data_IF_586620504621
#
_entry.id   IF_586620504621
#
_cell.length_a   1.000
_cell.length_b   1.000
_cell.length_c   1.000
_cell.angle_alpha   90.00
_cell.angle_beta   90.00
_cell.angle_gamma   90.00
#
_symmetry.space_group_name_H-M   'P 1'
#
loop_
_entity.id
_entity.type
_entity.pdbx_description
1 polymer ?
#
# COMPACT_ATOMS: atom_id res chain seq x y z
N UNK A 1 -19.26 -41.58 11.46
CA UNK A 1 -19.36 -40.30 10.32
C UNK A 1 -17.67 -39.22 10.96
N UNK A 2 -17.36 -38.90 10.63
CA UNK A 2 -16.26 -38.00 11.31
C UNK A 2 -16.68 -36.08 11.23
N UNK A 3 -17.38 -36.10 12.40
CA UNK A 3 -17.76 -34.66 12.63
C UNK A 3 -17.03 -33.60 12.25
N UNK A 4 -17.51 -32.94 11.37
CA UNK A 4 -16.88 -31.95 10.88
C UNK A 4 -16.43 -30.86 11.27
N UNK A 5 -15.46 -30.10 11.74
CA UNK A 5 -14.65 -29.54 12.13
C UNK A 5 -15.13 -28.37 12.19
N UNK A 6 -15.93 -27.80 13.29
CA UNK A 6 -16.56 -26.12 13.29
C UNK A 6 -14.93 -25.20 12.87
N UNK A 7 -15.27 -24.23 11.88
CA UNK A 7 -14.48 -22.75 12.08
C UNK A 7 -15.30 -21.87 12.37
N UNK A 8 -15.09 -21.24 13.48
CA UNK A 8 -15.26 -20.36 14.36
C UNK A 8 -14.99 -19.34 13.43
N UNK A 9 -14.00 -19.14 12.57
CA UNK A 9 -13.26 -17.78 11.77
C UNK A 9 -14.34 -18.20 10.77
N UNK A 10 -14.68 -18.77 9.98
CA UNK A 10 -15.89 -19.29 8.75
C UNK A 10 -17.15 -18.67 9.44
N UNK A 11 -17.21 -19.35 10.55
CA UNK A 11 -18.73 -18.66 11.12
C UNK A 11 -19.13 -17.10 11.25
N UNK A 12 -18.12 -16.80 11.90
CA UNK A 12 -17.85 -15.66 11.95
C UNK A 12 -17.81 -14.25 10.78
N UNK A 13 -17.25 -14.71 9.61
CA UNK A 13 -17.33 -14.29 8.57
C UNK A 13 -18.73 -14.18 7.78
N UNK A 14 -19.58 -15.60 7.53
CA UNK A 14 -20.68 -16.22 7.40
C UNK A 14 -21.62 -15.15 8.43
N UNK A 15 -21.97 -14.68 9.69
CA UNK A 15 -22.69 -14.06 10.15
C UNK A 15 -22.43 -12.64 9.92
N UNK A 16 -21.50 -12.00 9.66
CA UNK A 16 -21.29 -10.39 9.22
C UNK A 16 -21.62 -10.54 7.72
N UNK A 17 -21.21 -11.18 6.88
CA UNK A 17 -21.53 -11.22 5.46
C UNK A 17 -23.25 -10.98 4.98
N UNK A 18 -23.76 -11.99 6.25
CA UNK A 18 -25.32 -12.33 5.88
C UNK A 18 -26.21 -11.20 6.23
N UNK A 19 -25.23 -10.22 7.08
CA UNK A 19 -25.95 -9.63 8.10
C UNK A 19 -26.47 -8.11 7.12
N UNK A 20 -27.70 -7.74 7.07
CA UNK A 20 -28.11 -6.03 6.19
C UNK A 20 -27.14 -5.39 6.97
N UNK A 21 -27.29 -5.37 8.31
CA UNK A 21 -26.60 -3.71 8.75
C UNK A 21 -25.57 -4.12 9.52
N UNK A 22 -24.80 -3.32 9.62
CA UNK A 22 -23.48 -3.58 10.80
C UNK A 22 -23.48 -3.70 12.34
N UNK A 23 -22.92 -5.02 12.32
CA UNK A 23 -23.36 -5.38 14.08
C UNK A 23 -22.41 -5.53 14.84
N UNK A 24 -22.74 -4.49 16.65
CA UNK A 24 -21.87 -5.21 17.62
C UNK A 24 -21.21 -6.21 17.86
N UNK A 25 -20.02 -6.07 18.66
CA UNK A 25 -19.62 -7.52 18.75
C UNK A 25 -20.25 -8.83 19.11
N UNK A 26 -20.88 -7.88 20.79
CA UNK A 26 -21.56 -8.88 21.52
C UNK A 26 -22.63 -9.90 20.58
N UNK A 27 -23.06 -8.90 19.64
CA UNK A 27 -24.60 -9.71 18.36
C UNK A 27 -23.78 -10.64 17.70
N UNK A 28 -22.39 -10.40 16.96
CA UNK A 28 -22.01 -11.35 16.25
C UNK A 28 -21.37 -12.51 16.86
N UNK A 29 -20.97 -12.38 18.46
CA UNK A 29 -20.76 -13.36 19.10
C UNK A 29 -22.45 -14.22 19.36
N UNK A 30 -23.12 -13.71 20.20
CA UNK A 30 -24.11 -14.33 20.22
C UNK A 30 -25.00 -14.87 19.03
N UNK A 31 -25.02 -14.94 17.72
CA UNK A 31 -25.88 -15.11 16.09
C UNK A 31 -24.42 -16.29 16.01
N UNK A 32 -23.27 -16.11 16.13
CA UNK A 32 -22.15 -17.63 16.17
C UNK A 32 -22.33 -18.73 17.05
N UNK A 33 -22.40 -18.55 18.09
CA UNK A 33 -22.99 -19.33 19.50
C UNK A 33 -24.17 -19.88 18.91
N UNK A 34 -24.78 -19.47 18.59
CA UNK A 34 -26.41 -19.82 18.40
C UNK A 34 -26.18 -20.90 16.71
N UNK A 35 -25.53 -21.10 16.23
CA UNK A 35 -25.50 -21.88 15.16
C UNK A 35 -24.80 -22.57 15.36
N UNK A 36 -23.39 -22.83 16.03
CA UNK A 36 -22.38 -23.62 17.06
C UNK A 36 -22.17 -23.30 18.24
N UNK A 37 -22.44 -23.47 19.30
CA UNK A 37 -21.83 -23.53 20.76
C UNK A 37 -20.45 -22.94 20.35
N UNK A 38 -19.93 -22.25 20.91
CA UNK A 38 -18.78 -21.88 20.97
C UNK A 38 -17.82 -22.82 22.28
N UNK A 39 -17.25 -24.06 21.72
CA UNK A 39 -16.64 -24.89 23.12
C UNK A 39 -15.13 -24.57 23.53
N UNK A 40 -14.53 -23.44 23.07
CA UNK A 40 -12.71 -22.96 23.06
C UNK A 40 -12.75 -22.19 24.73
N UNK A 41 -11.85 -22.36 25.55
CA UNK A 41 -11.47 -21.84 26.67
C UNK A 41 -11.92 -20.56 26.81
N UNK A 42 -11.79 -19.26 25.84
CA UNK A 42 -11.97 -18.45 25.76
C UNK A 42 -12.63 -17.65 24.52
N UNK A 43 -14.27 -18.18 24.37
CA UNK A 43 -15.28 -17.89 23.23
C UNK A 43 -15.36 -16.12 22.75
N UNK A 44 -14.83 -15.73 23.96
CA UNK A 44 -14.62 -13.53 23.74
C UNK A 44 -13.57 -14.30 22.33
N UNK A 45 -12.09 -14.31 22.72
CA UNK A 45 -10.94 -13.42 22.38
C UNK A 45 -10.96 -14.86 20.96
N UNK A 46 -11.40 -16.46 21.07
CA UNK A 46 -11.90 -16.93 19.68
C UNK A 46 -12.47 -15.47 18.54
N UNK A 47 -13.80 -15.26 19.11
CA UNK A 47 -14.52 -14.46 18.31
C UNK A 47 -13.88 -13.26 17.53
N UNK A 48 -12.99 -12.36 18.87
CA UNK A 48 -12.58 -11.20 18.59
C UNK A 48 -11.24 -11.08 17.27
N UNK A 49 -10.21 -12.65 17.83
CA UNK A 49 -9.28 -12.65 16.63
C UNK A 49 -9.75 -13.07 15.60
N UNK A 50 -11.36 -13.65 15.00
CA UNK A 50 -11.65 -13.98 13.97
C UNK A 50 -11.90 -12.43 13.07
N UNK A 51 -13.02 -11.47 14.14
CA UNK A 51 -13.10 -10.01 13.63
C UNK A 51 -11.46 -9.43 13.06
N UNK A 52 -10.69 -9.44 14.26
CA UNK A 52 -9.78 -8.29 14.26
C UNK A 52 -8.59 -8.64 12.70
N UNK A 53 -8.24 -9.95 11.99
CA UNK A 53 -7.64 -11.28 11.58
C UNK A 53 -8.06 -10.69 9.67
N UNK A 54 -9.53 -10.37 10.05
CA UNK A 54 -10.09 -10.70 9.25
C UNK A 54 -9.58 -9.15 7.84
N UNK A 55 -9.67 -9.35 6.80
CA UNK A 55 -9.58 -8.22 5.79
C UNK A 55 -10.82 -7.50 5.22
N UNK A 56 -12.14 -8.58 5.41
CA UNK A 56 -13.36 -8.19 5.16
C UNK A 56 -14.51 -7.77 5.93
N UNK A 57 -13.94 -7.97 7.52
CA UNK A 57 -14.92 -7.59 8.62
C UNK A 57 -14.10 -6.30 9.04
N UNK A 58 -14.77 -5.04 8.75
CA UNK A 58 -14.29 -3.83 9.46
C UNK A 58 -14.79 -3.22 9.93
N UNK A 59 -14.31 -2.52 10.94
CA UNK A 59 -14.42 -1.26 12.28
C UNK A 59 -15.41 -0.12 10.98
N UNK A 60 -16.86 0.03 11.62
CA UNK A 60 -17.43 1.37 11.11
C UNK A 60 -16.95 2.39 12.32
N UNK A 61 -16.48 2.49 13.23
CA UNK A 61 -15.60 3.48 14.08
C UNK A 61 -16.51 3.46 15.25
N UNK A 62 -18.00 3.48 15.45
CA UNK A 62 -19.01 3.31 16.33
C UNK A 62 -18.96 2.05 17.11
N UNK A 63 -17.94 1.31 17.06
CA UNK A 63 -17.89 0.04 18.25
C UNK A 63 -19.05 -1.02 17.11
N UNK A 64 -19.58 -0.77 16.12
CA UNK A 64 -19.90 -2.21 15.39
C UNK A 64 -18.95 -2.72 14.20
N UNK A 65 -19.21 -3.57 13.42
CA UNK A 65 -18.38 -3.88 12.45
C UNK A 65 -19.18 -5.09 11.08
N UNK A 66 -18.69 -4.12 10.10
CA UNK A 66 -19.40 -4.82 8.87
C UNK A 66 -18.59 -5.63 7.77
N UNK A 67 -19.34 -5.96 6.50
CA UNK A 67 -18.30 -6.60 5.34
C UNK A 67 -18.19 -5.16 4.61
N UNK A 68 -16.82 -5.22 4.42
CA UNK A 68 -15.90 -4.26 3.79
C UNK A 68 -16.87 -3.92 2.30
N UNK A 69 -16.72 -4.59 1.53
CA UNK A 69 -17.74 -3.99 0.42
C UNK A 69 -18.75 -3.57 0.16
N UNK A 70 -19.39 -4.25 1.27
CA UNK A 70 -20.94 -3.32 1.32
C UNK A 70 -20.70 -1.55 2.15
N UNK A 71 -19.61 -1.96 3.42
CA UNK A 71 -19.66 -0.30 3.87
C UNK A 71 -18.79 0.81 3.35
N UNK A 72 -18.43 0.44 2.20
CA UNK A 72 -17.55 1.01 1.46
C UNK A 72 -18.51 1.95 0.58
N UNK A 73 -19.64 1.32 0.26
CA UNK A 73 -21.05 2.32 -1.13
C UNK A 73 -21.56 3.34 -0.10
N UNK A 74 -21.64 4.48 -1.48
CA UNK A 74 -21.42 5.45 -1.12
C UNK A 74 -20.08 7.05 -1.08
N UNK A 75 -19.02 5.77 -1.20
CA UNK A 75 -17.83 6.31 -1.07
C UNK A 75 -17.20 7.16 -2.44
N UNK A 76 -16.54 8.55 -2.41
CA UNK A 76 -16.22 9.25 -3.24
C UNK A 76 -14.77 9.17 -3.60
N UNK A 77 -13.88 8.47 -4.24
CA UNK A 77 -12.59 8.67 -4.08
C UNK A 77 -12.11 9.72 -5.44
N UNK A 78 -10.87 10.39 -5.17
CA UNK A 78 -10.53 11.02 -6.37
C UNK A 78 -9.34 10.37 -6.80
N UNK A 79 -9.20 10.95 -7.73
CA UNK A 79 -7.96 10.28 -8.98
C UNK A 79 -7.18 11.30 -9.70
N UNK A 80 -6.43 11.79 -9.53
CA UNK A 80 -5.65 13.31 -9.81
C UNK A 80 -4.84 12.59 -11.20
N UNK A 81 -5.10 13.28 -12.55
CA UNK A 81 -4.46 12.78 -13.49
C UNK A 81 -3.28 13.09 -13.83
N UNK A 82 -2.16 12.02 -14.15
CA UNK A 82 -0.75 12.28 -14.72
C UNK A 82 -0.86 12.85 -15.77
N UNK A 83 0.16 13.26 -16.38
CA UNK A 83 1.24 13.06 -17.44
C UNK A 83 1.26 12.11 -17.84
N UNK A 84 1.71 10.78 -17.13
CA UNK A 84 2.52 9.63 -18.00
C UNK A 84 1.10 8.66 -18.18
N UNK A 85 0.27 9.08 -17.30
CA UNK A 85 -1.51 8.19 -17.75
C UNK A 85 -1.87 8.66 -19.10
N UNK A 86 -1.77 10.05 -19.35
CA UNK A 86 -2.40 10.37 -20.71
C UNK A 86 -1.17 9.65 -21.43
N UNK A 87 0.19 9.45 -21.91
CA UNK A 87 0.60 9.16 -22.94
C UNK A 87 0.34 7.84 -22.89
N UNK A 88 0.43 6.78 -21.89
CA UNK A 88 0.38 5.36 -22.05
C UNK A 88 -0.64 5.17 -21.76
N UNK A 89 -1.84 5.54 -22.28
CA UNK A 89 -3.32 4.91 -21.85
C UNK A 89 -3.32 3.87 -20.22
N UNK A 90 -3.25 4.22 -19.47
CA UNK A 90 -3.19 3.25 -17.98
C UNK A 90 -3.30 4.73 -17.00
N UNK A 91 -4.53 3.90 -16.17
CA UNK A 91 -4.65 4.71 -14.82
C UNK A 91 -3.51 3.85 -13.89
N UNK A 92 -3.35 5.14 -12.95
CA UNK A 92 -2.38 4.51 -11.87
C UNK A 92 -2.97 4.96 -10.79
N UNK A 93 -3.31 3.76 -9.77
CA UNK A 93 -4.04 3.84 -8.86
C UNK A 93 -3.68 4.06 -7.10
N UNK A 94 -3.94 4.82 -6.71
CA UNK A 94 -3.33 5.01 -5.32
C UNK A 94 -4.42 4.22 -4.54
N UNK A 95 -3.69 4.39 -3.13
CA UNK A 95 -3.86 3.00 -1.99
C UNK A 95 -5.33 3.23 -2.22
N UNK A 96 -6.12 3.96 -1.40
CA UNK A 96 -7.73 4.37 -1.33
C UNK A 96 -8.25 3.90 -2.72
N UNK A 97 -8.55 4.27 -3.87
CA UNK A 97 -9.17 3.73 -5.20
C UNK A 97 -8.51 2.42 -4.82
N UNK A 98 -7.82 2.11 -5.07
CA UNK A 98 -7.63 0.44 -5.43
C UNK A 98 -8.08 -0.46 -4.27
N UNK A 99 -7.98 0.09 -3.06
CA UNK A 99 -8.59 -0.31 -1.71
C UNK A 99 -10.36 -0.53 -2.48
N UNK A 100 -10.60 0.77 -2.67
CA UNK A 100 -12.33 1.10 -2.77
C UNK A 100 -12.79 0.09 -4.48
N UNK A 101 -11.58 0.15 -5.74
CA UNK A 101 -11.86 -0.61 -6.73
C UNK A 101 -11.87 -2.37 -6.28
N UNK A 102 -11.42 -2.68 -5.59
CA UNK A 102 -10.52 -4.26 -5.32
C UNK A 102 -10.56 -4.46 -3.63
N UNK A 103 -11.87 -4.09 -3.09
CA UNK A 103 -11.80 -4.46 -1.39
C UNK A 103 -11.36 -5.56 -1.30
N UNK A 104 -11.52 -6.42 -2.11
CA UNK A 104 -10.97 -8.39 -1.69
C UNK A 104 -9.31 -8.31 -1.85
N UNK A 105 -8.61 -7.30 -2.03
CA UNK A 105 -7.26 -7.11 -2.55
C UNK A 105 -6.35 -8.36 -1.92
N UNK A 106 -6.34 -7.96 -0.21
CA UNK A 106 -5.55 -8.42 0.34
C UNK A 106 -6.38 -9.62 1.45
N UNK A 107 -7.98 -9.92 1.34
CA UNK A 107 -8.50 -10.74 1.34
C UNK A 107 -8.21 -12.58 1.08
N UNK A 108 -7.93 -13.17 2.17
CA UNK A 108 -7.69 -14.71 2.07
C UNK A 108 -8.74 -15.34 1.04
N UNK A 109 -7.86 -16.21 0.46
CA UNK A 109 -8.29 -17.28 -1.24
C UNK A 109 -9.65 -16.97 -1.22
N UNK A 110 -10.01 -17.57 -0.21
CA UNK A 110 -11.39 -18.00 -0.24
C UNK A 110 -12.36 -16.68 -0.91
N UNK A 111 -12.13 -15.54 -0.03
CA UNK A 111 -13.46 -14.30 -0.54
C UNK A 111 -12.52 -13.41 -1.54
N UNK A 112 -11.29 -13.47 -2.09
CA UNK A 112 -10.33 -13.15 -2.91
C UNK A 112 -11.29 -13.21 -4.13
N UNK A 113 -11.72 -11.71 -5.03
CA UNK A 113 -12.41 -11.30 -6.31
C UNK A 113 -11.21 -10.83 -6.85
N UNK A 114 -11.49 -10.96 -8.29
CA UNK A 114 -10.24 -10.06 -9.14
C UNK A 114 -10.89 -10.23 -10.04
N UNK A 115 -12.27 -10.25 -10.46
CA UNK A 115 -12.67 -9.69 -11.13
C UNK A 115 -12.38 -8.10 -11.89
N UNK A 116 -12.76 -7.48 -13.07
CA UNK A 116 -12.66 -6.34 -13.21
C UNK A 116 -14.06 -5.54 -12.28
N UNK A 117 -13.28 -4.13 -12.12
CA UNK A 117 -14.77 -3.36 -11.40
C UNK A 117 -15.44 -2.79 -12.68
N UNK A 118 -16.82 -3.03 -12.36
CA UNK A 118 -17.30 -2.47 -13.46
C UNK A 118 -17.67 -0.50 -13.43
N UNK A 119 -17.51 0.31 -14.57
CA UNK A 119 -17.46 1.55 -14.20
C UNK A 119 -18.12 2.23 -14.92
N UNK A 120 -19.40 2.99 -14.60
CA UNK A 120 -20.47 3.85 -15.70
C UNK A 120 -19.87 5.12 -15.98
N UNK A 121 -19.26 5.54 -16.98
CA UNK A 121 -19.03 6.60 -17.27
C UNK A 121 -19.85 7.51 -17.48
N UNK A 122 -19.80 8.80 -18.10
CA UNK A 122 -20.93 10.12 -17.62
C UNK A 122 -21.44 9.75 -18.86
N UNK A 123 -21.01 9.57 -20.28
CA UNK A 123 -21.72 9.60 -21.35
C UNK A 123 -22.96 8.01 -21.77
N UNK A 124 -22.54 7.44 -20.50
CA UNK A 124 -23.32 6.13 -20.22
C UNK A 124 -22.91 4.75 -20.17
N UNK A 125 -21.63 5.03 -21.14
CA UNK A 125 -20.79 3.93 -21.33
C UNK A 125 -20.26 3.18 -20.21
N UNK A 126 -20.55 1.41 -19.53
CA UNK A 126 -19.64 0.81 -18.59
C UNK A 126 -18.65 0.29 -19.56
N UNK A 127 -17.41 0.62 -18.96
CA UNK A 127 -16.07 -0.01 -19.17
C UNK A 127 -15.75 -0.85 -17.87
N UNK A 128 -14.55 -1.89 -17.92
CA UNK A 128 -14.44 -2.77 -17.20
C UNK A 128 -12.83 -2.67 -16.94
N UNK A 129 -12.63 -1.94 -15.43
CA UNK A 129 -10.89 -1.94 -14.85
C UNK A 129 -10.71 -2.86 -14.30
N UNK A 130 -9.73 -3.69 -15.10
CA UNK A 130 -9.00 -4.98 -14.40
C UNK A 130 -8.09 -3.68 -13.59
N UNK A 131 -7.54 -4.86 -12.52
CA UNK A 131 -6.58 -4.37 -11.41
C UNK A 131 -5.38 -4.98 -12.35
N UNK A 132 -4.08 -4.45 -12.36
CA UNK A 132 -3.06 -4.98 -13.11
C UNK A 132 -1.80 -4.51 -11.97
N UNK A 133 -0.68 -5.13 -12.02
CA UNK A 133 0.42 -4.46 -11.47
C UNK A 133 1.82 -3.87 -12.48
N UNK A 134 1.96 -2.97 -12.66
CA UNK A 134 2.89 -1.65 -13.85
C UNK A 134 4.26 -2.25 -13.51
N UNK A 135 4.53 -1.97 -12.05
CA UNK A 135 5.62 -2.29 -11.79
C UNK A 135 5.97 -2.50 -10.30
N UNK A 136 6.87 -2.87 -9.71
CA UNK A 136 6.46 -3.30 -7.44
C UNK A 136 5.79 -2.21 -7.32
N UNK A 137 4.77 -2.57 -6.74
CA UNK A 137 3.71 -1.65 -6.13
C UNK A 137 3.01 -1.01 -6.38
N UNK A 138 3.38 -0.65 -8.19
CA UNK A 138 2.49 0.18 -8.69
C UNK A 138 1.55 -0.55 -9.14
N UNK A 139 0.40 0.01 -9.22
CA UNK A 139 -0.96 -0.97 -9.48
C UNK A 139 -1.64 0.29 -10.67
N UNK A 140 -3.07 -0.36 -11.23
CA UNK A 140 -3.52 0.37 -12.44
C UNK A 140 -4.91 -0.39 -12.56
N UNK A 141 -4.91 -0.21 -14.17
CA UNK A 141 -5.89 -0.73 -15.19
C UNK A 141 -5.17 -0.16 -16.31
N UNK A 142 -5.05 -0.88 -17.21
CA UNK A 142 -5.40 -0.55 -19.17
C UNK A 142 -6.77 -0.46 -19.18
N UNK A 143 -7.00 1.03 -19.42
CA UNK A 143 -8.39 1.17 -19.71
C UNK A 143 -8.62 1.01 -21.08
N UNK A 144 -9.75 0.35 -21.68
CA UNK A 144 -10.14 -0.20 -22.95
C UNK A 144 -9.88 1.70 -23.63
N UNK A 145 -9.86 1.07 -24.87
CA UNK A 145 -9.97 2.44 -25.84
C UNK A 145 -10.72 3.38 -25.92
N UNK A 146 -12.35 2.49 -25.60
CA UNK A 146 -13.21 3.21 -25.77
C UNK A 146 -13.39 4.68 -24.60
N UNK A 147 -13.23 4.02 -23.53
CA UNK A 147 -12.51 5.18 -22.30
C UNK A 147 -11.52 6.19 -22.72
N UNK A 148 -10.58 5.96 -23.34
CA UNK A 148 -9.59 7.25 -23.56
C UNK A 148 -10.19 7.95 -24.88
N UNK A 149 -10.78 7.35 -25.57
CA UNK A 149 -11.53 8.43 -26.90
C UNK A 149 -12.23 9.19 -25.91
N UNK A 150 -13.28 8.59 -25.04
CA UNK A 150 -14.68 9.46 -24.35
C UNK A 150 -13.67 10.97 -23.38
N UNK A 151 -12.45 10.19 -22.85
CA UNK A 151 -11.62 10.85 -21.92
C UNK A 151 -10.68 12.51 -22.46
N UNK A 152 -10.58 11.85 -23.88
CA UNK A 152 -9.79 13.02 -24.73
C UNK A 152 -10.85 13.78 -25.41
N UNK A 153 -11.97 13.18 -25.99
CA UNK A 153 -12.97 14.61 -26.20
C UNK A 153 -13.41 15.07 -25.38
N UNK A 154 -13.25 15.22 -23.83
CA UNK A 154 -13.54 15.91 -22.90
C UNK A 154 -12.41 16.81 -22.87
N UNK A 155 -11.48 17.14 -23.46
CA UNK A 155 -9.92 17.90 -23.27
C UNK A 155 -9.21 17.67 -22.35
N UNK A 156 -9.44 16.56 -21.54
CA UNK A 156 -8.71 16.46 -20.36
C UNK A 156 -7.24 16.30 -20.15
N UNK A 157 -6.53 17.12 -19.22
CA UNK A 157 -5.24 17.78 -19.56
C UNK A 157 -4.75 16.84 -17.74
N UNK A 158 -3.25 16.82 -17.85
CA UNK A 158 -3.16 16.53 -16.52
C UNK A 158 -3.42 17.81 -15.22
N UNK A 159 -3.41 16.90 -13.85
CA UNK A 159 -3.88 18.00 -12.97
C UNK A 159 -5.50 17.89 -13.01
N UNK A 160 -6.29 17.33 -13.84
CA UNK A 160 -7.81 17.35 -14.14
C UNK A 160 -8.14 15.64 -13.31
N UNK A 161 -9.25 15.86 -12.74
CA UNK A 161 -9.21 14.84 -11.91
C UNK A 161 -10.86 13.74 -12.37
N UNK A 162 -10.25 12.60 -11.94
CA UNK A 162 -11.70 11.40 -11.75
C UNK A 162 -11.97 11.15 -10.71
N UNK A 163 -13.21 11.22 -10.14
CA UNK A 163 -14.10 10.81 -9.17
C UNK A 163 -14.75 9.87 -9.13
N UNK A 164 -14.49 8.61 -8.55
CA UNK A 164 -15.01 7.48 -8.58
C UNK A 164 -16.02 6.97 -7.29
N UNK A 165 -17.12 7.39 -7.75
CA UNK A 165 -18.20 7.07 -6.61
C UNK A 165 -18.57 5.26 -6.47
N UNK A 166 -18.70 4.72 -5.37
CA UNK A 166 -18.76 3.39 -5.41
C UNK A 166 -20.39 3.50 -5.37
N UNK A 167 -20.94 2.79 -6.38
CA UNK A 167 -22.59 2.76 -6.40
C UNK A 167 -22.51 1.05 -5.62
N UNK A 168 -22.31 -0.07 -6.08
CA UNK A 168 -22.04 -1.08 -5.48
C UNK A 168 -20.55 -1.94 -4.80
N UNK A 169 -20.15 -2.02 -3.86
CA UNK A 169 -18.80 -2.69 -3.79
C UNK A 169 -18.76 -4.08 -3.51
N UNK A 170 -20.25 -5.20 -3.44
CA UNK A 170 -20.04 -6.12 -3.66
C UNK A 170 -20.34 -6.48 -5.22
N UNK A 171 -21.30 -5.92 -5.64
CA UNK A 171 -21.47 -5.96 -7.21
C UNK A 171 -20.37 -5.42 -8.24
N UNK A 172 -19.59 -4.63 -7.65
CA UNK A 172 -18.63 -4.35 -7.98
C UNK A 172 -18.41 -3.10 -9.12
N UNK A 173 -19.65 -2.44 -8.94
CA UNK A 173 -20.23 -1.15 -9.65
C UNK A 173 -19.82 0.23 -8.94
N UNK A 174 -19.12 0.74 -9.85
CA UNK A 174 -19.04 2.15 -9.43
C UNK A 174 -19.29 3.33 -10.91
N UNK A 175 -19.56 4.34 -10.75
CA UNK A 175 -19.67 5.61 -11.52
C UNK A 175 -18.59 6.46 -11.28
N UNK A 176 -18.25 7.05 -12.49
CA UNK A 176 -17.27 7.67 -13.08
C UNK A 176 -17.87 9.47 -13.58
N UNK A 177 -17.17 10.51 -12.50
CA UNK A 177 -16.97 11.96 -12.90
C UNK A 177 -16.38 12.39 -12.95
N UNK A 178 -16.27 13.15 -14.49
CA UNK A 178 -14.68 13.76 -14.86
C UNK A 178 -15.15 15.36 -14.31
N UNK A 179 -13.76 16.07 -13.93
CA UNK A 179 -13.89 17.23 -12.89
C UNK A 179 -12.75 17.77 -13.49
N UNK A 180 -12.65 18.77 -14.12
CA UNK A 180 -11.83 19.95 -14.58
C UNK A 180 -11.35 20.56 -13.37
N UNK A 181 -9.72 21.05 -13.12
CA UNK A 181 -9.23 21.53 -12.41
C UNK A 181 -9.72 22.60 -11.59
N UNK A 182 -10.28 23.67 -12.57
CA UNK A 182 -10.74 25.40 -12.27
C UNK A 182 -12.31 24.75 -11.50
N UNK A 183 -12.37 23.58 -11.25
CA UNK A 183 -13.73 23.20 -11.34
C UNK A 183 -14.25 22.97 -9.74
N UNK A 184 -12.81 22.70 -8.95
CA UNK A 184 -12.37 22.41 -7.33
C UNK A 184 -12.47 24.12 -6.41
N UNK A 185 -13.53 23.25 -5.73
CA UNK A 185 -13.52 23.95 -4.72
C UNK A 185 -12.12 23.64 -3.68
N UNK A 186 -11.31 24.22 -3.72
CA UNK A 186 -10.10 24.26 -3.10
C UNK A 186 -10.03 24.58 -1.81
N UNK A 187 -11.09 25.76 -1.36
CA UNK A 187 -11.46 25.99 -0.09
C UNK A 187 -12.25 24.63 0.81
N UNK A 188 -13.06 23.92 0.23
CA UNK A 188 -13.42 22.71 0.90
C UNK A 188 -12.42 21.63 0.66
N UNK A 189 -11.76 21.56 -0.15
CA UNK A 189 -11.05 20.15 0.03
C UNK A 189 -10.03 20.62 0.71
N UNK A 190 -9.01 21.58 1.01
CA UNK A 190 -8.34 21.69 1.96
C UNK A 190 -9.09 21.60 3.39
N UNK A 191 -9.85 21.83 3.58
CA UNK A 191 -10.62 21.35 4.76
C UNK A 191 -10.44 19.54 4.76
N UNK A 192 -11.17 19.40 4.01
CA UNK A 192 -11.21 17.82 3.93
C UNK A 192 -9.72 17.39 3.97
N UNK A 193 -8.64 18.00 3.43
CA UNK A 193 -7.23 17.29 3.59
C UNK A 193 -6.90 17.47 4.90
N UNK A 194 -7.42 18.45 5.72
CA UNK A 194 -6.70 18.74 7.40
C UNK A 194 -7.63 18.04 7.71
N UNK A 195 -8.83 17.03 7.71
CA UNK A 195 -9.57 16.33 8.40
C UNK A 195 -9.43 14.95 8.26
N UNK A 196 -8.54 14.45 7.15
CA UNK A 196 -7.86 13.65 6.53
C UNK A 196 -6.58 13.22 7.66
N UNK A 197 -6.03 14.00 7.33
CA UNK A 197 -4.27 14.68 8.43
C UNK A 197 -4.43 14.15 9.73
N UNK A 198 -5.94 15.17 10.56
CA UNK A 198 -6.23 15.28 12.11
C UNK A 198 -6.22 13.75 12.52
N UNK A 199 -7.29 13.22 11.42
CA UNK A 199 -7.66 11.41 11.90
C UNK A 199 -6.40 10.37 12.20
N UNK A 200 -5.46 10.65 10.90
CA UNK A 200 -4.46 10.20 10.93
C UNK A 200 -3.26 10.24 12.32
N UNK A 201 -3.15 11.72 12.36
CA UNK A 201 -2.47 12.31 14.00
C UNK A 201 -3.01 11.21 14.58
N UNK A 202 -4.14 11.49 15.07
CA UNK A 202 -4.98 10.59 16.61
C UNK A 202 -4.84 9.01 15.94
N UNK A 203 -4.57 8.82 15.13
CA UNK A 203 -5.06 7.34 15.01
C UNK A 203 -3.20 6.83 15.51
N UNK A 204 -2.17 7.78 15.03
CA UNK A 204 -0.87 7.55 14.84
C UNK A 204 -0.38 7.78 16.87
N UNK A 205 -1.09 8.41 17.43
CA UNK A 205 -0.68 8.92 18.81
C UNK A 205 -1.58 7.42 19.68
N UNK A 206 -2.68 7.07 19.31
CA UNK A 206 -3.10 5.98 19.65
C UNK A 206 -2.77 4.70 19.75
N UNK A 207 -1.67 4.42 18.47
CA UNK A 207 -1.28 3.22 18.33
C UNK A 207 0.16 3.34 18.61
N UNK A 208 1.24 2.36 19.33
CA UNK A 208 2.92 2.47 19.78
C UNK A 208 3.05 2.31 18.41
N UNK A 209 2.88 1.13 17.77
CA UNK A 209 3.63 0.86 16.16
C UNK A 209 2.84 1.63 14.94
N UNK A 210 2.31 2.52 15.07
CA UNK A 210 1.83 3.01 14.24
C UNK A 210 0.72 2.57 13.24
N UNK A 211 0.28 2.72 12.39
CA UNK A 211 -0.91 2.80 11.26
C UNK A 211 -0.25 2.50 9.60
N UNK A 212 -0.15 0.84 9.14
CA UNK A 212 0.21 1.08 7.90
C UNK A 212 -0.64 1.82 6.75
N UNK A 213 -0.62 2.15 5.36
CA UNK A 213 -1.19 3.20 4.97
C UNK A 213 -2.98 2.52 4.60
N UNK A 214 -2.38 1.23 4.15
CA UNK A 214 -3.30 0.20 3.54
C UNK A 214 -4.35 0.02 5.07
N UNK A 215 -4.15 0.22 6.01
CA UNK A 215 -5.12 0.16 7.34
C UNK A 215 -5.64 1.64 7.57
N UNK A 216 -5.41 2.55 7.01
CA UNK A 216 -5.55 3.73 7.74
C UNK A 216 -6.66 3.73 6.94
N UNK A 217 -6.33 3.56 4.91
CA UNK A 217 -7.02 3.85 3.96
C UNK A 217 -8.42 3.12 3.87
N UNK A 218 -8.56 1.62 4.62
CA UNK A 218 -9.37 0.91 5.02
C UNK A 218 -10.28 1.26 5.75
N UNK A 219 -10.05 1.68 7.09
CA UNK A 219 -10.37 2.87 8.06
C UNK A 219 -11.16 3.65 7.62
N UNK A 220 -10.49 4.51 6.96
CA UNK A 220 -11.51 6.25 5.82
C UNK A 220 -12.62 5.55 5.34
N UNK A 221 -12.56 4.72 4.58
CA UNK A 221 -13.37 4.04 3.83
C UNK A 221 -14.61 3.37 4.73
N UNK A 222 -14.13 2.66 5.69
CA UNK A 222 -15.04 1.66 6.33
C UNK A 222 -15.87 3.06 7.70
N UNK A 223 -15.70 3.89 7.44
CA UNK A 223 -15.73 5.08 8.80
C UNK A 223 -17.07 6.01 8.03
N UNK A 224 -16.55 5.92 6.29
CA UNK A 224 -18.04 6.72 5.70
C UNK A 224 -16.84 8.12 5.62
N UNK A 225 -15.48 8.42 6.09
CA UNK A 225 -14.70 9.53 5.40
C UNK A 225 -15.74 9.66 4.27
N UNK A 226 -15.49 9.07 3.24
CA UNK A 226 -15.37 9.53 1.77
C UNK A 226 -17.12 9.59 1.16
N UNK A 227 -17.61 9.38 2.49
CA UNK A 227 -19.37 9.56 1.96
C UNK A 227 -18.98 10.96 1.97
N UNK A 228 -18.80 12.30 1.20
CA UNK A 228 -18.41 13.66 1.30
C UNK A 228 -18.90 13.96 -0.56
N UNK A 229 -19.72 14.89 -0.42
CA UNK A 229 -19.93 15.48 -1.97
C UNK A 229 -18.39 15.57 -2.85
N UNK A 230 -17.65 16.36 -1.30
CA UNK A 230 -16.34 16.50 -1.96
C UNK A 230 -15.60 15.72 -1.03
N UNK A 231 -14.70 15.20 -2.54
CA UNK A 231 -13.74 13.95 -1.40
C UNK A 231 -12.35 15.11 -1.31
N UNK A 232 -11.42 14.48 -0.09
CA UNK A 232 -10.14 15.00 0.06
C UNK A 232 -9.05 14.92 -1.54
N UNK A 233 -8.08 15.53 -1.51
CA UNK A 233 -6.91 15.24 -2.71
C UNK A 233 -6.52 13.64 -2.20
N UNK A 234 -5.97 13.01 -3.36
CA UNK A 234 -5.54 12.06 -3.57
C UNK A 234 -4.50 11.46 -2.14
N UNK A 235 -4.85 9.95 -2.02
CA UNK A 235 -4.19 9.93 0.02
C UNK A 235 -2.84 10.35 -0.47
N UNK A 236 -2.07 9.24 -1.41
CA UNK A 236 -0.40 9.97 -1.66
C UNK A 236 -0.09 10.98 -1.76
N UNK A 237 -1.45 12.00 -2.00
CA UNK A 237 -0.76 13.24 -2.09
C UNK A 237 -0.33 14.20 -0.82
N UNK A 238 -0.95 13.58 0.34
CA UNK A 238 -1.47 13.90 1.46
C UNK A 238 -0.46 13.16 2.78
N UNK A 239 -0.64 11.84 2.60
CA UNK A 239 -0.04 11.00 3.70
C UNK A 239 1.27 10.55 3.47
N UNK A 240 2.29 11.03 2.58
CA UNK A 240 3.54 11.63 2.63
C UNK A 240 4.06 12.76 3.56
N UNK A 241 3.90 14.32 3.23
CA UNK A 241 3.84 14.96 3.89
C UNK A 241 3.99 15.32 5.26
N UNK A 242 2.68 14.52 5.81
CA UNK A 242 2.69 14.66 7.13
C UNK A 242 2.61 14.12 8.59
N UNK A 243 2.89 12.85 7.90
CA UNK A 243 2.99 11.43 9.12
C UNK A 243 4.89 11.06 8.82
N UNK A 244 5.41 11.99 7.87
CA UNK A 244 6.70 11.35 7.89
C UNK A 244 7.80 12.71 7.87
N UNK A 245 7.17 13.62 8.54
CA UNK A 245 7.48 15.42 8.31
C UNK A 245 8.84 15.03 7.89
N UNK A 246 9.56 16.24 6.92
CA UNK A 246 10.72 16.42 6.08
C UNK A 246 11.35 15.23 6.35
N UNK A 247 11.73 14.31 6.07
CA UNK A 247 12.99 13.42 6.27
C UNK A 247 13.92 13.32 7.40
N UNK A 248 13.54 13.29 8.59
CA UNK A 248 14.16 13.79 9.21
C UNK A 248 15.83 12.56 9.73
N UNK A 249 16.33 13.05 9.10
CA UNK A 249 18.04 12.34 9.42
C UNK A 249 17.98 11.64 10.65
N UNK A 250 17.88 10.30 10.80
CA UNK A 250 17.95 9.06 12.07
C UNK A 250 17.43 10.43 13.25
N UNK A 251 15.83 9.92 13.68
CA UNK A 251 15.53 9.42 14.99
C UNK A 251 16.39 8.68 15.88
N UNK A 252 17.85 9.01 16.38
CA UNK A 252 18.54 8.31 16.89
C UNK A 252 17.39 8.00 17.81
N UNK A 253 17.74 6.40 17.95
CA UNK A 253 17.32 5.12 18.56
C UNK A 253 18.26 5.26 19.54
N UNK A 254 17.37 5.27 20.79
CA UNK A 254 18.07 5.55 22.12
C UNK A 254 18.33 3.81 22.07
N UNK A 255 19.72 3.54 22.74
CA UNK A 255 20.35 2.15 22.58
C UNK A 255 19.06 1.10 23.59
N UNK A 256 19.06 0.09 23.20
CA UNK A 256 18.32 -0.90 23.40
C UNK A 256 18.70 -1.22 25.04
N UNK A 257 18.30 -0.96 26.27
CA UNK A 257 18.69 -1.35 27.71
C UNK A 257 19.43 -2.94 27.50
N UNK A 258 18.58 -3.61 27.25
CA UNK A 258 18.48 -5.33 27.18
C UNK A 258 20.41 -5.68 26.89
N UNK A 259 20.20 -4.35 25.43
CA UNK A 259 21.97 -4.91 24.70
C UNK A 259 23.17 -4.16 25.15
N UNK A 260 22.71 -3.73 25.90
CA UNK A 260 23.90 -2.71 27.44
C UNK A 260 23.84 -3.75 28.33
N UNK A 261 22.70 -4.48 28.93
CA UNK A 261 22.76 -4.89 29.97
C UNK A 261 23.66 -6.57 29.34
N UNK A 262 23.43 -7.32 28.58
CA UNK A 262 24.25 -8.38 28.03
C UNK A 262 25.47 -8.37 27.50
N UNK A 263 25.92 -7.24 27.27
CA UNK A 263 27.17 -7.20 26.33
C UNK A 263 27.97 -6.01 27.20
N UNK A 264 27.57 -5.36 28.06
CA UNK A 264 28.51 -4.09 29.02
C UNK A 264 29.12 -2.99 28.44
N UNK A 265 28.71 -2.71 27.09
CA UNK A 265 28.93 -1.91 26.02
C UNK A 265 27.71 -1.30 25.25
N UNK A 266 27.37 0.16 25.04
CA UNK A 266 26.58 0.26 24.55
C UNK A 266 26.99 -0.40 22.77
N UNK A 267 25.96 -0.74 22.50
CA UNK A 267 25.67 -1.10 21.01
C UNK A 267 26.51 0.45 20.20
N UNK A 268 27.98 -0.25 19.52
CA UNK A 268 28.42 0.68 18.87
C UNK A 268 27.19 1.10 17.83
N UNK A 269 27.21 2.21 17.07
CA UNK A 269 26.14 2.40 15.63
C UNK A 269 27.61 2.17 14.58
N UNK A 270 26.85 1.59 13.36
CA UNK A 270 28.01 1.46 12.53
C UNK A 270 28.27 2.75 11.81
N UNK A 271 29.04 3.96 12.51
CA UNK A 271 29.21 5.11 11.47
C UNK A 271 29.96 4.56 10.03
N UNK A 272 29.17 4.28 8.82
CA UNK A 272 29.76 4.20 7.75
C UNK A 272 30.85 5.29 7.07
N UNK A 273 30.89 6.30 7.40
CA UNK A 273 32.01 7.35 6.80
C UNK A 273 33.25 7.39 8.30
N UNK A 274 33.36 6.79 9.22
CA UNK A 274 34.36 6.49 10.41
C UNK A 274 34.40 5.35 10.84
N UNK A 275 34.47 4.10 10.04
CA UNK A 275 33.90 2.85 10.66
C UNK A 275 35.44 2.41 11.54
N UNK A 276 34.95 1.97 12.51
CA UNK A 276 36.00 1.44 13.87
C UNK A 276 36.72 0.68 13.93
N UNK A 277 38.01 0.71 14.06
CA UNK A 277 39.68 0.12 13.70
C UNK A 277 39.07 -1.84 13.82
N UNK A 278 38.56 -2.47 12.82
CA UNK A 278 37.91 -3.21 12.95
C UNK A 278 39.22 -4.36 13.21
N UNK A 279 39.11 -5.92 13.74
CA UNK A 279 40.17 -6.94 13.81
C UNK A 279 40.45 -6.85 12.52
N UNK A 280 41.69 -7.39 12.58
CA UNK A 280 42.44 -7.52 10.75
C UNK A 280 41.70 -8.87 10.25
N UNK A 281 40.77 -9.70 10.83
CA UNK A 281 39.72 -10.45 10.40
C UNK A 281 38.77 -10.11 9.24
N UNK A 282 38.47 -8.89 9.75
CA UNK A 282 37.43 -7.81 8.98
C UNK A 282 37.63 -7.03 8.23
N UNK A 283 38.93 -6.65 7.73
CA UNK A 283 39.44 -6.03 6.81
C UNK A 283 39.33 -6.17 5.70
N UNK A 284 38.39 -5.55 4.19
CA UNK A 284 38.08 -5.97 3.41
C UNK A 284 39.00 -6.29 2.42
N UNK A 285 40.34 -5.87 3.04
CA UNK A 285 41.63 -5.94 1.93
C UNK A 285 42.38 -7.73 2.59
N UNK A 286 41.94 -7.95 3.57
CA UNK A 286 42.36 -9.28 4.07
C UNK A 286 42.09 -10.32 3.24
N UNK A 287 42.92 -11.24 2.62
CA UNK A 287 42.86 -11.75 1.89
C UNK A 287 42.67 -11.94 0.46
N UNK A 288 42.44 -10.72 0.04
CA UNK A 288 42.03 -10.24 -1.39
C UNK A 288 43.65 -10.61 -2.06
N UNK A 289 43.57 -11.94 -3.24
CA UNK A 289 44.50 -12.02 -4.50
C UNK A 289 44.19 -10.50 -5.13
N UNK A 290 45.48 -10.07 -5.01
CA UNK A 290 45.49 -8.80 -5.88
C UNK A 290 45.35 -9.17 -7.03
N UNK A 291 44.32 -8.68 -7.89
CA UNK A 291 44.47 -8.78 -8.88
C UNK A 291 46.08 -8.34 -9.82
N UNK A 292 46.12 -9.41 -10.81
CA UNK A 292 47.54 -8.89 -11.05
C UNK A 292 47.52 -7.78 -12.52
N UNK A 293 46.99 -6.83 -12.61
CA UNK A 293 47.14 -5.33 -13.71
C UNK A 293 47.89 -6.36 -15.30
N UNK A 294 46.73 -6.80 -15.91
CA UNK A 294 47.12 -6.46 -17.20
C UNK A 294 48.53 -5.61 -17.88
N UNK A 295 49.83 -5.98 -18.73
CA UNK A 295 50.64 -4.87 -18.97
C UNK A 295 50.05 -4.03 -20.02
N UNK A 296 48.87 -4.46 -19.83
CA UNK A 296 48.08 -3.55 -21.62
C UNK A 296 47.63 -2.26 -20.92
N UNK A 297 46.81 -2.17 -19.12
CA UNK A 297 46.15 -1.46 -19.04
C UNK A 297 46.63 0.27 -18.29
N UNK A 298 48.23 0.43 -18.70
CA UNK A 298 48.86 1.78 -18.70
C UNK A 298 48.78 2.64 -19.26
N UNK A 299 47.73 2.66 -20.82
CA UNK A 299 47.77 3.48 -21.73
C UNK A 299 46.49 3.76 -22.70
N UNK A 300 45.75 3.35 -22.30
CA UNK A 300 44.21 3.21 -22.94
C UNK A 300 42.55 4.07 -22.29
N UNK A 301 42.26 4.80 -23.10
CA UNK A 301 40.62 5.35 -22.51
C UNK A 301 40.10 3.93 -21.45
N UNK A 302 39.68 4.69 -20.44
CA UNK A 302 38.82 3.90 -19.71
C UNK A 302 36.83 4.63 -20.06
N UNK A 303 36.53 3.91 -20.04
CA UNK A 303 34.72 4.40 -20.05
C UNK A 303 33.73 3.87 -18.59
N UNK A 304 33.30 5.12 -18.11
CA UNK A 304 32.42 4.95 -16.91
C UNK A 304 31.10 4.60 -16.99
N UNK A 305 30.78 3.57 -16.58
CA UNK A 305 28.90 3.05 -16.44
C UNK A 305 28.52 3.12 -15.41
N UNK A 306 27.17 3.76 -15.18
CA UNK A 306 26.66 3.80 -14.04
C UNK A 306 25.49 2.64 -14.51
N UNK A 307 25.64 1.90 -13.04
CA UNK A 307 25.23 0.18 -13.32
C UNK A 307 24.54 0.01 -12.01
N UNK A 308 23.07 -0.10 -12.18
CA UNK A 308 22.19 -1.04 -11.08
C UNK A 308 22.59 -1.77 -10.45
N UNK A 309 23.02 -2.52 -9.07
CA UNK A 309 23.28 -3.32 -8.74
C UNK A 309 22.73 -4.12 -7.76
N UNK A 310 22.20 -5.22 -7.77
CA UNK A 310 21.61 -6.19 -6.89
C UNK A 310 22.16 -7.21 -5.71
N UNK A 311 22.37 -6.76 -4.67
CA UNK A 311 23.19 -7.44 -3.99
C UNK A 311 22.01 -8.56 -3.35
N UNK A 312 22.06 -9.56 -2.97
CA UNK A 312 21.66 -10.59 -2.32
C UNK A 312 21.16 -9.92 -0.71
N UNK A 313 21.63 -9.14 0.25
CA UNK A 313 21.88 -8.90 1.34
C UNK A 313 21.63 -7.49 1.46
N UNK A 314 21.60 -6.67 0.54
CA UNK A 314 21.38 -4.87 0.72
C UNK A 314 20.49 -4.40 -0.67
N UNK A 315 19.91 -3.49 -0.23
CA UNK A 315 18.34 -3.04 -1.15
C UNK A 315 19.87 -2.34 -2.64
N UNK A 316 18.87 -2.30 -3.28
CA UNK A 316 19.34 -1.90 -4.82
C UNK A 316 19.98 -0.91 -4.57
N UNK A 317 21.35 -0.85 -5.10
CA UNK A 317 22.74 0.37 -4.89
C UNK A 317 22.69 0.65 -6.53
N UNK A 318 23.10 1.91 -7.43
CA UNK A 318 23.46 2.32 -8.23
C UNK A 318 24.77 3.05 -8.20
N UNK A 319 25.82 2.03 -8.67
CA UNK A 319 27.49 2.16 -8.38
C UNK A 319 27.84 2.62 -10.01
N UNK A 320 28.87 3.54 -10.05
CA UNK A 320 29.92 3.83 -10.86
C UNK A 320 31.12 2.66 -11.41
N UNK A 321 30.91 2.10 -12.22
CA UNK A 321 32.34 1.08 -12.63
C UNK A 321 32.44 1.67 -13.80
N UNK A 322 34.16 1.97 -13.84
CA UNK A 322 35.26 2.19 -14.68
C UNK A 322 35.58 0.79 -15.42
N UNK A 323 35.66 1.01 -16.64
CA UNK A 323 36.14 -0.51 -17.49
C UNK A 323 37.63 0.41 -18.64
N UNK A 324 38.09 -0.48 -18.74
CA UNK A 324 39.03 -0.88 -20.02
C UNK A 324 38.62 -0.94 -21.17
N UNK A 325 38.45 -0.12 -22.03
CA UNK A 325 38.08 -1.17 -23.17
C UNK A 325 38.74 -1.85 -23.69
N UNK A 326 39.68 -2.90 -22.78
CA UNK A 326 39.96 -4.32 -23.32
C UNK A 326 39.18 -5.01 -22.12
N UNK A 327 38.47 -4.88 -21.24
CA UNK A 327 37.79 -5.72 -20.48
C UNK A 327 36.35 -6.08 -21.29
N UNK A 328 36.08 -6.96 -20.90
CA UNK A 328 34.59 -7.26 -21.35
C UNK A 328 33.85 -7.39 -20.67
N UNK A 329 32.43 -7.64 -20.84
CA UNK A 329 31.15 -7.47 -19.65
C UNK A 329 31.31 -8.26 -19.02
N UNK A 330 31.89 -9.83 -19.22
CA UNK A 330 32.08 -10.99 -18.63
C UNK A 330 33.09 -10.64 -17.81
N UNK A 331 34.51 -9.91 -17.56
CA UNK A 331 35.16 -9.45 -16.86
C UNK A 331 34.40 -8.63 -15.18
N UNK A 332 33.31 -7.89 -16.12
CA UNK A 332 32.66 -7.56 -14.63
C UNK A 332 31.58 -8.10 -13.59
N UNK A 333 31.50 -9.20 -14.05
CA UNK A 333 31.14 -10.58 -13.14
C UNK A 333 32.29 -10.51 -11.93
N UNK A 334 33.69 -10.57 -12.05
CA UNK A 334 34.69 -10.52 -11.63
C UNK A 334 34.74 -9.69 -10.30
N UNK A 335 34.38 -8.17 -10.90
CA UNK A 335 34.52 -6.93 -10.12
C UNK A 335 33.63 -6.58 -9.11
N UNK A 336 32.53 -6.87 -9.53
CA UNK A 336 31.18 -6.95 -8.52
C UNK A 336 30.95 -8.25 -7.19
#
# INVERSE_FOLDING_TARGET
>A
MPTKKVSFTQLTHDVVYKSPEPLPFAEIMARVNGIAPITTKNPKNTIRNAVSQSHMIVSTGDGRFDWKPRVINGSLIRHTIQTAELHQNRLYWDEDLRDALCPTFFAPQTYKDRSPAQVTCPNGTTTAFSLEMFAPRIWGTPAVPEFWEWFHSMKAHSGDHLLFEVVDGEARQYRLIFQHRSDRDETMIATRNQELVAIGLKLVQQRPYGISSWDFTTYLLATGFYRHPVPPDPFSELWHEVLYGEESDSAQSEPDPLATELFGEAAQEYNFENPPNLPREYDPRYGRRHTRQSRSARSRSITSFLLRVNHRALPEVWRDIELAEDNNLEDLHLLI
#
